data_IF_864937164506
#
_entry.id   IF_864937164506
#
_cell.length_a   1.000
_cell.length_b   1.000
_cell.length_c   1.000
_cell.angle_alpha   90.00
_cell.angle_beta   90.00
_cell.angle_gamma   90.00
#
_symmetry.space_group_name_H-M   'P 1'
#
loop_
_entity.id
_entity.type
_entity.pdbx_description
1 polymer ?
#
# COMPACT_ATOMS: atom_id res chain seq x y z
N UNK A 1 13.62 28.73 -9.09
CA UNK A 1 13.29 27.94 -7.82
C UNK A 1 13.00 26.73 -8.21
N UNK A 2 13.42 25.60 -7.84
CA UNK A 2 13.42 24.12 -8.38
C UNK A 2 12.26 23.60 -7.18
N UNK A 3 10.74 23.38 -7.58
CA UNK A 3 10.19 22.92 -6.62
C UNK A 3 10.51 21.49 -6.26
N UNK A 4 11.50 21.29 -5.16
CA UNK A 4 11.73 20.11 -4.92
C UNK A 4 11.12 19.14 -3.92
N UNK A 5 9.79 18.16 -4.67
CA UNK A 5 9.23 17.56 -4.13
C UNK A 5 9.64 16.39 -3.28
N UNK A 6 9.04 16.18 -2.05
CA UNK A 6 9.35 15.12 -1.42
C UNK A 6 9.11 13.28 -1.56
N UNK A 7 10.01 12.19 -1.90
CA UNK A 7 9.26 11.06 -2.29
C UNK A 7 7.90 10.90 -1.41
N UNK A 8 7.44 10.83 -0.18
CA UNK A 8 6.06 10.83 0.45
C UNK A 8 5.28 11.83 -0.51
N UNK A 9 5.88 12.95 -0.96
CA UNK A 9 4.64 13.52 -1.86
C UNK A 9 3.83 12.92 -3.32
N UNK A 10 4.80 11.88 -3.37
CA UNK A 10 4.79 11.16 -4.94
C UNK A 10 4.00 9.46 -4.35
N UNK A 11 3.85 9.77 -3.21
CA UNK A 11 2.61 8.57 -2.72
C UNK A 11 1.34 8.57 -3.14
N UNK A 12 0.65 7.55 -4.06
CA UNK A 12 -0.81 8.48 -4.06
C UNK A 12 -1.65 7.08 -2.53
N UNK A 13 -2.26 8.19 -1.34
CA UNK A 13 -2.88 7.37 -0.48
C UNK A 13 -4.27 8.19 -0.78
N UNK A 14 -5.54 7.55 0.02
CA UNK A 14 -6.55 7.59 -0.14
C UNK A 14 -6.98 8.99 0.33
N UNK A 15 -6.37 9.81 1.05
CA UNK A 15 -6.51 11.25 1.62
C UNK A 15 -5.76 12.07 0.35
N UNK A 16 -4.42 11.57 -0.35
CA UNK A 16 -3.79 12.54 -1.13
C UNK A 16 -4.68 12.43 -2.50
N UNK A 17 -5.03 11.34 -2.68
CA UNK A 17 -5.86 11.50 -4.78
C UNK A 17 -6.66 12.45 -4.55
N UNK A 18 -6.24 13.13 -5.69
CA UNK A 18 -7.43 14.27 -6.19
C UNK A 18 -7.98 14.50 -7.60
N UNK A 19 -8.78 14.85 -8.18
CA UNK A 19 -9.09 15.30 -9.64
C UNK A 19 -8.97 13.77 -10.26
N UNK A 20 -8.56 13.70 -11.69
CA UNK A 20 -8.39 12.72 -12.67
C UNK A 20 -7.60 11.15 -11.84
N UNK A 21 -6.68 11.66 -10.65
CA UNK A 21 -6.17 10.24 -9.87
C UNK A 21 -7.56 9.76 -9.00
N UNK A 22 -8.56 10.08 -8.89
CA UNK A 22 -9.60 10.38 -7.65
C UNK A 22 -10.65 8.90 -8.79
N UNK A 23 -10.67 9.56 -9.90
CA UNK A 23 -11.32 8.19 -10.62
C UNK A 23 -10.58 6.46 -10.87
N UNK A 24 -9.59 7.16 -10.70
CA UNK A 24 -8.09 6.10 -10.69
C UNK A 24 -8.01 5.35 -9.41
N UNK A 25 -8.70 6.05 -8.35
CA UNK A 25 -8.24 5.26 -6.76
C UNK A 25 -9.13 4.06 -6.42
N UNK A 26 -10.29 3.62 -7.04
CA UNK A 26 -10.82 2.85 -6.99
C UNK A 26 -9.88 1.46 -7.90
N UNK A 27 -9.20 1.52 -8.37
CA UNK A 27 -8.61 0.29 -9.56
C UNK A 27 -7.49 -0.15 -8.92
N UNK A 28 -6.53 1.00 -7.88
CA UNK A 28 -5.04 1.24 -8.13
C UNK A 28 -5.09 0.60 -6.39
N UNK A 29 -5.76 1.40 -5.43
CA UNK A 29 -5.80 1.05 -3.96
C UNK A 29 -6.34 0.40 -3.38
N UNK A 30 -4.82 -0.13 -2.87
CA UNK A 30 -5.27 -1.64 -2.72
C UNK A 30 -5.83 -1.86 -1.42
N UNK A 31 -6.96 -2.87 -1.34
CA UNK A 31 -7.91 -3.19 -0.13
C UNK A 31 -6.74 -4.26 0.77
N UNK A 32 -6.69 -4.16 2.01
CA UNK A 32 -6.20 -5.08 2.80
C UNK A 32 -7.55 -5.51 3.76
N UNK A 33 -7.69 -7.16 4.17
CA UNK A 33 -8.30 -7.33 4.45
C UNK A 33 -7.36 -8.46 6.03
N UNK A 34 -7.45 -8.41 7.16
CA UNK A 34 -6.78 -8.65 8.04
C UNK A 34 -7.76 -8.34 9.19
N UNK A 35 -7.33 -9.57 10.48
CA UNK A 35 -8.61 -9.59 11.51
C UNK A 35 -7.76 -8.09 12.18
N UNK A 36 -8.80 -7.79 12.82
CA UNK A 36 -8.64 -6.89 13.51
C UNK A 36 -8.11 -6.33 14.85
N UNK A 37 -8.17 -7.77 15.59
CA UNK A 37 -6.98 -8.07 16.69
C UNK A 37 -7.03 -9.25 16.20
N UNK A 38 -5.49 -9.88 17.05
CA UNK A 38 -4.93 -11.11 17.37
C UNK A 38 -3.76 -11.57 18.12
N UNK A 39 -4.41 -12.52 18.87
CA UNK A 39 -2.92 -12.56 20.09
C UNK A 39 -1.99 -13.44 19.75
N UNK A 40 -1.00 -12.67 20.27
CA UNK A 40 0.60 -12.56 20.38
C UNK A 40 1.14 -13.65 19.89
N UNK A 41 2.13 -13.80 19.30
CA UNK A 41 2.67 -15.31 18.58
C UNK A 41 1.68 -15.92 18.00
N UNK A 42 0.41 -15.46 17.41
CA UNK A 42 -0.40 -16.02 17.02
C UNK A 42 -0.47 -16.23 15.03
N UNK A 43 -0.13 -16.82 14.56
CA UNK A 43 -0.39 -17.06 12.86
C UNK A 43 -1.55 -16.55 12.38
N UNK A 44 -1.49 -15.41 11.72
CA UNK A 44 -2.95 -15.18 11.10
C UNK A 44 -2.83 -14.50 9.17
N UNK A 45 -3.89 -14.67 8.91
CA UNK A 45 -3.58 -14.21 7.30
C UNK A 45 -3.94 -13.02 6.84
N UNK A 46 -2.86 -12.29 6.25
CA UNK A 46 -3.52 -11.04 5.36
C UNK A 46 -3.81 -11.06 3.97
N UNK A 47 -4.72 -10.49 3.87
CA UNK A 47 -5.40 -10.45 2.05
C UNK A 47 -5.10 -9.05 1.92
N UNK A 48 -4.05 -9.16 1.22
CA UNK A 48 -3.74 -7.88 -0.17
C UNK A 48 -4.36 -7.61 -1.21
N UNK A 49 -5.63 -7.67 -1.86
CA UNK A 49 -6.18 -7.16 -3.14
C UNK A 49 -5.67 -6.02 -3.87
N UNK A 50 -6.08 -6.01 -5.29
CA UNK A 50 -5.62 -5.14 -5.83
C UNK A 50 -7.59 -4.43 -6.82
N UNK A 51 -7.88 -3.25 -7.03
CA UNK A 51 -9.24 -3.33 -7.31
C UNK A 51 -9.05 -4.10 -8.95
N UNK A 52 -10.07 -3.56 -9.77
CA UNK A 52 -9.73 -3.94 -11.20
C UNK A 52 -9.14 -3.10 -11.89
N UNK A 53 -8.11 -4.26 -12.17
CA UNK A 53 -6.78 -3.79 -12.77
C UNK A 53 -6.32 -4.88 -14.04
N UNK A 54 -6.18 -4.35 -15.13
CA UNK A 54 -5.37 -5.09 -16.52
C UNK A 54 -4.38 -5.71 -15.84
N UNK A 55 -3.98 -7.10 -15.73
CA UNK A 55 -2.89 -7.35 -16.14
C UNK A 55 -2.44 -8.42 -17.21
N UNK A 56 -1.93 -7.20 -18.24
CA UNK A 56 -1.50 -7.23 -19.40
C UNK A 56 0.01 -7.39 -19.01
N UNK A 57 1.08 -7.17 -20.56
CA UNK A 57 2.68 -7.48 -20.60
C UNK A 57 2.84 -5.86 -20.59
N UNK A 58 2.31 -4.81 -20.98
CA UNK A 58 2.08 -3.75 -21.19
C UNK A 58 1.21 -2.89 -19.99
N UNK A 59 0.62 -3.30 -19.24
CA UNK A 59 0.30 -2.41 -17.54
C UNK A 59 -0.30 -3.74 -16.71
N UNK A 60 0.48 -3.79 -15.89
CA UNK A 60 0.19 -4.61 -14.74
C UNK A 60 0.97 -3.96 -13.29
N UNK A 61 0.16 -4.70 -11.92
CA UNK A 61 1.16 -4.24 -10.91
C UNK A 61 2.13 -5.24 -10.89
N UNK A 62 3.66 -4.44 -11.29
CA UNK A 62 4.96 -5.14 -10.90
C UNK A 62 5.12 -5.41 -9.40
N UNK A 63 4.79 -5.19 -8.79
CA UNK A 63 5.48 -5.51 -7.24
C UNK A 63 4.37 -4.76 -6.00
N UNK A 64 4.37 -5.41 -5.06
CA UNK A 64 3.71 -5.46 -3.91
C UNK A 64 4.58 -5.33 -2.37
N UNK A 65 4.25 -3.91 -1.98
CA UNK A 65 5.24 -4.18 -0.65
C UNK A 65 4.21 -4.11 0.42
N UNK A 66 4.10 -5.03 1.60
CA UNK A 66 3.58 -5.03 2.94
C UNK A 66 4.29 -3.77 4.15
N UNK A 67 4.43 -3.11 4.58
CA UNK A 67 4.65 -2.73 5.54
C UNK A 67 3.73 -2.54 6.87
N UNK A 68 4.47 -2.78 8.37
CA UNK A 68 3.85 -2.91 9.66
C UNK A 68 4.69 -1.83 10.09
N UNK A 69 3.35 -0.50 11.02
CA UNK A 69 4.15 0.38 12.12
C UNK A 69 3.91 -0.51 13.10
N UNK A 70 4.69 -0.76 13.82
CA UNK A 70 4.65 -1.31 15.44
C UNK A 70 4.82 -0.23 16.53
N UNK A 71 3.91 0.05 17.35
CA UNK A 71 3.83 1.00 18.18
C UNK A 71 4.95 0.50 19.46
N UNK A 72 5.84 1.77 19.85
CA UNK A 72 6.47 1.89 20.97
C UNK A 72 7.96 1.45 20.11
N UNK A 73 7.88 0.55 19.08
CA UNK A 73 9.31 0.53 18.28
C UNK A 73 10.25 1.92 17.90
N UNK A 74 11.44 1.81 18.25
CA UNK A 74 12.47 3.04 18.47
C UNK A 74 12.26 3.66 16.74
N UNK A 75 12.28 2.45 16.09
CA UNK A 75 12.54 3.31 14.60
C UNK A 75 11.10 2.29 13.60
N UNK A 76 10.65 2.70 12.50
CA UNK A 76 9.63 2.73 11.94
C UNK A 76 9.82 2.83 10.33
N UNK A 77 9.01 2.03 9.25
CA UNK A 77 8.22 0.78 9.38
C UNK A 77 9.17 -0.35 9.10
N UNK A 78 8.36 -1.65 9.67
CA UNK A 78 9.06 -3.31 9.40
C UNK A 78 8.72 -3.33 8.02
N UNK A 79 9.53 -3.75 7.00
CA UNK A 79 9.06 -4.52 5.60
C UNK A 79 8.47 -6.27 5.86
N UNK A 80 7.59 -5.99 6.12
CA UNK A 80 6.86 -7.69 6.16
C UNK A 80 7.22 -8.49 4.97
N UNK A 81 6.51 -8.15 3.73
CA UNK A 81 6.54 -8.70 2.39
C UNK A 81 6.98 -7.63 1.28
N UNK A 82 7.93 -8.50 0.41
CA UNK A 82 8.21 -7.71 -0.92
C UNK A 82 7.65 -8.55 -1.74
N UNK A 83 6.12 -8.47 -2.85
CA UNK A 83 6.30 -9.88 -3.83
C UNK A 83 6.88 -8.91 -4.95
N UNK A 84 7.22 -9.71 -5.74
CA UNK A 84 7.32 -8.91 -7.56
C UNK A 84 7.15 -9.71 -8.79
#
# INVERSE_FOLDING_TARGET
MINMRLFRDLIYSLESVRGEALSKAEFYIHRIEAPDSVNINEEFKVGVGIGHYSNTLEHHTRRLRLYLYEEGRRFNPVLLLLKS
#
